data_IF_568065847575
#
_entry.id   IF_568065847575
#
_cell.length_a   1.000
_cell.length_b   1.000
_cell.length_c   1.000
_cell.angle_alpha   90.00
_cell.angle_beta   90.00
_cell.angle_gamma   90.00
#
_symmetry.space_group_name_H-M   'P 1'
#
loop_
_entity.id
_entity.type
_entity.pdbx_description
1 polymer ?
#
# COMPACT_ATOMS: atom_id res chain seq x y z
N UNK A 1 7.11 10.35 -14.77
CA UNK A 1 6.26 9.78 -13.77
C UNK A 1 5.05 10.84 -14.49
N UNK A 2 3.97 9.34 -14.88
CA UNK A 2 3.17 10.17 -15.52
C UNK A 2 1.66 10.42 -14.73
N UNK A 3 1.40 11.43 -14.66
CA UNK A 3 -0.04 11.84 -13.47
C UNK A 3 -1.37 11.87 -14.79
N UNK A 4 -2.37 11.50 -14.70
CA UNK A 4 -3.52 11.97 -15.10
C UNK A 4 -3.66 13.10 -14.54
N UNK A 5 -4.86 13.79 -15.91
CA UNK A 5 -4.73 15.45 -15.46
C UNK A 5 -6.51 15.01 -14.63
N UNK A 6 -6.94 15.46 -13.73
CA UNK A 6 -7.99 15.59 -13.00
C UNK A 6 -8.66 16.72 -13.45
N UNK A 7 -8.40 17.64 -13.36
CA UNK A 7 -9.01 19.05 -13.60
C UNK A 7 -9.18 19.55 -12.40
N UNK A 8 -10.24 20.35 -12.03
CA UNK A 8 -10.70 21.07 -10.76
C UNK A 8 -12.09 21.18 -10.31
N UNK A 9 -12.36 20.35 -11.26
CA UNK A 9 -13.87 20.08 -10.48
C UNK A 9 -14.42 19.54 -9.31
N UNK A 10 -15.69 19.65 -8.52
CA UNK A 10 -15.62 18.90 -7.50
C UNK A 10 -14.90 17.48 -7.54
N UNK A 11 -14.35 16.90 -6.56
CA UNK A 11 -14.69 15.43 -6.41
C UNK A 11 -13.01 15.14 -6.72
N UNK A 12 -12.04 15.90 -7.80
CA UNK A 12 -11.05 16.37 -8.65
C UNK A 12 -10.10 15.81 -7.36
N UNK A 13 -9.60 15.92 -6.47
CA UNK A 13 -8.69 15.57 -5.18
C UNK A 13 -9.11 14.55 -4.61
N UNK A 14 -10.00 13.70 -4.79
CA UNK A 14 -10.47 12.20 -4.27
C UNK A 14 -9.92 11.47 -5.31
N UNK A 15 -10.54 12.23 -6.22
CA UNK A 15 -9.96 11.10 -8.06
C UNK A 15 -8.16 10.70 -7.78
N UNK A 16 -7.96 12.01 -7.72
CA UNK A 16 -6.54 12.01 -7.49
C UNK A 16 -5.84 11.37 -7.16
N UNK A 17 -6.03 11.51 -5.88
CA UNK A 17 -5.55 10.75 -4.38
C UNK A 17 -5.83 9.44 -4.10
N UNK A 18 -7.43 9.04 -4.99
CA UNK A 18 -7.64 7.33 -5.13
C UNK A 18 -6.75 6.59 -6.21
N UNK A 19 -6.28 7.59 -7.55
CA UNK A 19 -5.68 7.06 -8.03
C UNK A 19 -4.17 6.94 -8.05
N UNK A 20 -3.82 7.23 -7.00
CA UNK A 20 -2.26 6.88 -6.16
C UNK A 20 -2.41 5.81 -5.82
N UNK A 21 -3.57 5.13 -5.23
CA UNK A 21 -3.48 4.02 -3.96
C UNK A 21 -4.33 3.37 -4.82
N UNK A 22 -4.99 3.17 -6.15
CA UNK A 22 -5.91 2.49 -6.44
C UNK A 22 -5.26 1.10 -6.26
N UNK A 23 -6.79 0.38 -6.61
CA UNK A 23 -6.57 -1.26 -7.12
C UNK A 23 -6.40 -1.97 -5.12
N UNK A 24 -5.52 -3.41 -5.71
CA UNK A 24 -5.64 -3.89 -4.32
C UNK A 24 -4.98 -3.81 -3.06
N UNK A 25 -3.60 -3.57 -4.26
CA UNK A 25 -2.35 -3.54 -3.07
C UNK A 25 -1.42 -2.91 -2.83
N UNK A 26 -2.17 -1.38 -3.63
CA UNK A 26 -0.68 -0.28 -3.41
C UNK A 26 -1.30 0.02 -1.99
N UNK A 27 -2.09 0.37 -1.61
CA UNK A 27 -2.92 0.77 -0.53
C UNK A 27 -2.11 -0.18 0.67
N UNK A 28 -2.15 -1.19 0.30
CA UNK A 28 -1.48 -2.20 1.40
C UNK A 28 -0.15 -2.28 1.32
N UNK A 29 0.79 -1.74 0.67
CA UNK A 29 1.98 -1.93 0.42
C UNK A 29 2.57 -0.38 1.54
N UNK A 30 1.94 0.44 1.28
CA UNK A 30 2.16 1.54 1.96
C UNK A 30 2.02 2.06 3.09
N UNK A 31 1.05 0.94 4.18
CA UNK A 31 0.55 0.25 5.22
C UNK A 31 1.44 0.04 5.70
N UNK A 32 2.29 -1.34 4.77
CA UNK A 32 3.22 -1.82 5.45
C UNK A 32 4.23 -1.59 5.84
N UNK A 33 4.76 -0.69 4.78
CA UNK A 33 6.09 0.51 5.00
C UNK A 33 5.95 1.51 5.86
N UNK A 34 4.62 1.49 6.46
CA UNK A 34 4.82 2.34 7.66
C UNK A 34 5.72 2.08 8.29
N UNK A 35 5.83 1.12 8.92
CA UNK A 35 7.05 0.05 10.12
C UNK A 35 7.95 0.20 9.65
N UNK A 36 8.56 0.86 8.24
CA UNK A 36 10.39 1.48 7.77
C UNK A 36 10.61 0.56 6.86
N UNK A 37 11.60 0.57 6.49
CA UNK A 37 12.35 0.20 5.51
C UNK A 37 12.35 -1.43 5.38
N UNK A 38 11.66 -1.68 4.63
CA UNK A 38 11.88 -3.11 4.10
C UNK A 38 12.23 -3.89 2.79
N UNK A 39 12.67 -5.06 2.62
CA UNK A 39 13.05 -5.81 1.67
C UNK A 39 11.94 -6.70 0.54
N UNK A 40 12.28 -6.62 -0.23
CA UNK A 40 10.98 -7.04 -1.15
C UNK A 40 10.72 -8.64 -0.75
N UNK A 41 11.34 -9.29 -0.03
CA UNK A 41 10.90 -10.98 0.69
C UNK A 41 9.99 -10.31 1.80
N UNK A 42 10.74 -9.43 2.42
CA UNK A 42 9.66 -9.02 3.90
C UNK A 42 8.25 -8.81 3.35
N UNK A 43 8.52 -7.60 2.31
CA UNK A 43 7.40 -6.88 1.85
C UNK A 43 6.10 -8.13 1.30
N UNK A 44 6.39 -9.46 0.65
CA UNK A 44 5.75 -10.04 0.34
C UNK A 44 5.49 -11.42 1.45
N UNK A 45 6.00 -11.69 2.53
CA UNK A 45 5.31 -12.61 3.62
C UNK A 45 4.33 -11.81 4.08
N UNK A 46 4.41 -10.16 4.17
CA UNK A 46 3.34 -9.61 4.52
C UNK A 46 1.91 -9.68 4.03
N UNK A 47 1.68 -9.91 2.32
CA UNK A 47 0.41 -9.68 1.84
C UNK A 47 0.69 -10.93 0.97
N UNK A 48 0.14 -12.16 1.46
CA UNK A 48 -0.60 -13.38 1.42
C UNK A 48 -1.01 -13.13 -0.16
N UNK A 49 -1.28 -14.15 -1.05
CA UNK A 49 -1.75 -13.93 -2.39
C UNK A 49 -1.09 -13.23 -2.83
N UNK A 50 -0.21 -12.69 -2.79
CA UNK A 50 0.58 -11.64 -3.95
C UNK A 50 1.42 -12.06 -4.46
N UNK A 51 1.52 -12.10 -5.85
CA UNK A 51 2.53 -12.83 -6.68
C UNK A 51 3.86 -12.17 -6.86
N UNK A 52 4.97 -12.64 -6.94
CA UNK A 52 6.40 -11.27 -7.25
C UNK A 52 5.98 -10.78 -8.20
N UNK A 53 5.50 -11.36 -9.32
CA UNK A 53 4.91 -10.61 -10.88
C UNK A 53 4.64 -9.22 -10.37
N UNK A 54 3.30 -9.39 -9.53
CA UNK A 54 2.15 -8.19 -8.88
C UNK A 54 3.12 -7.41 -8.45
N UNK A 55 3.70 -8.09 -7.18
CA UNK A 55 4.35 -7.05 -6.00
C UNK A 55 5.28 -6.26 -6.65
N UNK A 56 6.35 -6.65 -7.70
CA UNK A 56 6.98 -5.91 -8.41
C UNK A 56 6.43 -4.78 -9.34
N UNK A 57 5.45 -5.11 -10.09
CA UNK A 57 4.40 -4.33 -10.71
C UNK A 57 3.88 -2.81 -9.86
N UNK A 58 3.49 -3.15 -8.40
CA UNK A 58 3.07 -2.27 -7.60
C UNK A 58 4.28 -1.82 -6.87
N UNK A 59 5.46 -2.10 -6.51
CA UNK A 59 6.43 -1.30 -6.21
C UNK A 59 6.92 -0.26 -7.56
N UNK A 60 6.43 -0.54 -8.56
CA UNK A 60 7.39 -0.08 -9.56
C UNK A 60 6.52 1.33 -10.00
N UNK A 61 4.95 0.71 -9.76
CA UNK A 61 4.04 2.21 -10.20
C UNK A 61 4.22 3.03 -8.81
N UNK A 62 4.36 2.55 -7.43
CA UNK A 62 4.33 3.16 -6.43
C UNK A 62 5.87 4.56 -6.23
N UNK A 63 7.21 3.58 -6.84
CA UNK A 63 7.89 4.54 -7.13
C UNK A 63 8.04 5.34 -8.27
N UNK A 64 7.30 5.22 -9.45
CA UNK A 64 7.37 5.96 -10.35
C UNK A 64 6.71 7.34 -9.92
N UNK A 65 5.10 6.96 -9.02
CA UNK A 65 4.52 8.16 -8.49
C UNK A 65 5.33 9.03 -7.40
N UNK A 66 6.62 8.32 -6.95
CA UNK A 66 7.06 8.84 -6.22
C UNK A 66 6.55 8.79 -4.30
N UNK A 67 6.18 7.54 -4.45
CA UNK A 67 5.37 7.91 -2.86
C UNK A 67 6.04 6.67 -1.89
N UNK A 68 7.25 5.72 -3.17
CA UNK A 68 8.60 5.32 -2.08
C UNK A 68 9.53 5.33 -3.00
N UNK A 69 10.87 4.81 -2.29
CA UNK A 69 11.88 4.66 -2.96
C UNK A 69 12.63 3.67 -2.59
N UNK A 70 13.17 2.97 -3.88
CA UNK A 70 13.88 2.14 -3.74
C UNK A 70 15.57 2.23 -3.55
N UNK A 71 16.16 1.56 -2.74
CA UNK A 71 17.54 2.03 -2.30
C UNK A 71 18.40 0.34 -2.80
N UNK A 72 19.20 0.42 -4.09
CA UNK A 72 19.61 -0.86 -4.41
C UNK A 72 21.11 -0.91 -3.68
N UNK A 73 21.60 -1.99 -2.82
CA UNK A 73 23.29 -2.46 -2.34
C UNK A 73 23.47 -3.12 -3.40
N UNK A 74 25.13 -2.31 -3.70
CA UNK A 74 25.59 -3.35 -4.76
C UNK A 74 26.42 -4.28 -3.25
N UNK A 75 26.02 -5.39 -3.55
CA UNK A 75 26.41 -6.08 -2.79
C UNK A 75 26.25 -7.58 -3.22
N UNK A 76 26.88 -8.63 -2.68
CA UNK A 76 26.40 -9.92 -3.24
C UNK A 76 25.65 -11.43 -2.06
N UNK A 77 24.56 -11.62 -2.35
CA UNK A 77 23.66 -11.24 -3.10
C UNK A 77 23.34 -9.78 -2.86
N UNK A 78 22.98 -9.03 -4.19
CA UNK A 78 22.04 -7.90 -4.64
C UNK A 78 21.28 -7.47 -3.61
N UNK A 79 21.02 -6.40 -2.60
CA UNK A 79 20.09 -6.34 -1.64
C UNK A 79 19.21 -4.85 -2.40
N UNK A 80 17.54 -5.30 -2.01
CA UNK A 80 16.82 -3.87 -2.69
C UNK A 80 16.09 -3.70 -1.58
N UNK A 81 16.13 -2.74 -0.88
CA UNK A 81 15.17 -2.19 0.33
C UNK A 81 14.28 -1.03 -0.41
N UNK A 82 13.02 -1.02 0.35
CA UNK A 82 12.02 0.28 -0.19
C UNK A 82 11.36 0.63 1.43
N UNK A 83 11.44 2.28 0.67
CA UNK A 83 10.89 2.98 2.24
C UNK A 83 9.93 3.89 1.71
N UNK A 84 8.87 4.72 2.44
CA UNK A 84 8.19 5.50 2.08
C UNK A 84 9.40 7.08 2.00
N UNK A 85 9.04 7.63 0.68
CA UNK A 85 9.79 8.79 0.48
C UNK A 85 8.86 9.90 1.26
N UNK A 86 8.74 10.96 1.15
CA UNK A 86 8.46 12.39 2.25
C UNK A 86 6.91 12.08 1.87
N UNK A 87 6.40 12.27 0.58
CA UNK A 87 5.26 12.25 -0.03
C UNK A 87 4.48 11.20 0.60
N UNK A 88 5.32 9.71 0.39
CA UNK A 88 4.65 8.64 0.71
C UNK A 88 3.91 8.43 2.73
N UNK A 89 5.56 9.24 3.34
CA UNK A 89 5.15 9.86 4.37
C UNK A 89 3.82 10.42 4.61
N UNK A 90 3.47 11.65 3.95
CA UNK A 90 1.91 12.18 4.02
C UNK A 90 0.86 11.79 3.92
N UNK A 91 1.00 10.29 3.17
CA UNK A 91 -0.66 9.88 3.24
C UNK A 91 -0.46 8.85 4.59
N UNK A 92 0.48 8.90 5.49
CA UNK A 92 0.05 8.23 6.77
C UNK A 92 -1.42 8.19 7.49
N UNK A 93 -1.70 9.60 7.54
CA UNK A 93 -2.97 9.64 7.76
C UNK A 93 -4.81 9.35 7.26
N UNK A 94 -4.06 9.40 5.74
CA UNK A 94 -4.79 8.73 5.23
C UNK A 94 -5.14 6.71 5.26
N UNK A 95 -3.97 6.49 5.32
CA UNK A 95 -3.88 5.03 4.81
C UNK A 95 -4.76 4.67 6.14
N UNK A 96 -4.04 5.40 7.52
CA UNK A 96 -4.44 5.03 9.08
C UNK A 96 -6.09 5.47 8.82
N UNK A 97 -6.68 6.32 8.06
CA UNK A 97 -7.81 6.45 8.34
C UNK A 97 -8.75 5.40 7.94
N UNK A 98 -8.33 4.84 6.60
CA UNK A 98 -9.14 3.79 5.69
C UNK A 98 -9.02 2.56 7.00
N UNK A 99 -7.58 2.16 7.22
CA UNK A 99 -7.60 0.97 8.14
C UNK A 99 -8.61 1.15 9.54
N UNK A 100 -8.62 2.21 10.28
CA UNK A 100 -9.51 2.57 11.14
C UNK A 100 -10.93 2.40 10.87
N UNK A 101 -11.29 2.75 9.54
CA UNK A 101 -12.83 2.75 9.11
C UNK A 101 -12.86 1.34 9.16
N UNK A 102 -12.24 0.84 8.33
CA UNK A 102 -12.60 -0.67 8.08
C UNK A 102 -12.18 -1.59 8.82
N UNK A 103 -11.66 -1.48 10.17
CA UNK A 103 -12.01 -2.00 11.52
C UNK A 103 -12.95 -1.99 12.02
N UNK A 104 -13.74 -0.68 11.66
CA UNK A 104 -14.92 -0.88 12.42
C UNK A 104 -16.00 -1.40 11.79
N UNK A 105 -15.87 -1.44 10.33
CA UNK A 105 -16.88 -2.43 9.66
C UNK A 105 -16.41 -3.89 9.10
N UNK A 106 -15.23 -4.75 9.88
CA UNK A 106 -15.17 -5.59 9.21
C UNK A 106 -15.93 -6.68 8.59
N UNK A 107 -17.20 -6.83 9.68
CA UNK A 107 -18.25 -7.92 8.80
C UNK A 107 -18.30 -7.36 7.79
N UNK A 108 -18.94 -6.37 7.78
CA UNK A 108 -19.27 -5.87 6.39
C UNK A 108 -18.65 -5.99 5.41
N UNK A 109 -17.37 -6.08 5.72
CA UNK A 109 -16.48 -6.56 4.62
C UNK A 109 -15.69 -7.65 4.12
N UNK A 110 -16.61 -8.71 5.10
CA UNK A 110 -16.05 -9.59 4.74
C UNK A 110 -14.15 -9.99 5.48
N UNK A 111 -13.32 -9.15 5.97
CA UNK A 111 -12.49 -9.32 6.35
C UNK A 111 -12.52 -9.56 7.40
N UNK A 112 -11.88 -11.26 7.11
CA UNK A 112 -11.40 -11.68 8.61
C UNK A 112 -10.34 -10.96 9.53
N UNK A 113 -10.29 -11.52 10.91
CA UNK A 113 -9.23 -10.97 11.73
C UNK A 113 -8.30 -11.85 11.46
N UNK A 114 -6.75 -10.84 11.07
CA UNK A 114 -5.65 -11.77 10.57
C UNK A 114 -5.21 -12.94 11.50
N UNK A 115 -5.18 -13.01 13.08
CA UNK A 115 -4.49 -14.21 13.82
C UNK A 115 -5.60 -15.15 14.27
N UNK A 116 -6.66 -15.23 14.06
CA UNK A 116 -7.59 -15.75 14.57
C UNK A 116 -8.59 -16.22 13.60
N UNK A 117 -9.53 -17.26 13.83
CA UNK A 117 -10.48 -17.77 13.23
C UNK A 117 -11.45 -16.66 13.66
N UNK A 118 -12.70 -16.18 12.43
CA UNK A 118 -13.28 -15.13 12.59
C UNK A 118 -14.26 -15.19 13.66
N UNK A 119 -14.44 -14.47 14.67
CA UNK A 119 -15.80 -14.51 15.45
C UNK A 119 -17.19 -15.11 14.51
N UNK A 120 -17.70 -15.71 14.55
CA UNK A 120 -19.04 -15.02 14.48
C UNK A 120 -19.97 -13.81 14.29
N UNK A 121 -20.47 -14.28 13.05
CA UNK A 121 -20.62 -12.47 12.39
C UNK A 121 -22.33 -12.44 13.67
N UNK A 122 -22.51 -11.66 13.92
CA UNK A 122 -23.94 -10.46 14.16
C UNK A 122 -24.47 -11.15 13.06
N UNK A 123 -25.75 -11.28 12.59
CA UNK A 123 -26.82 -11.36 11.41
C UNK A 123 -26.86 -10.31 10.92
#
# INVERSE_FOLDING_TARGET
>A
MKRRNFGRRPGCAVEATLDLIDGKWKGVILFHLQNGTQRFGELRRRMPGITQRMLTKQLRALEDDGLIIRKVYAEVPPRVDYRLSEIGESLRPVIDTLKAWGEIHQERLSCAPAATAAPPRAA
#
